data_IF_386795028388
#
_entry.id   IF_386795028388
#
_cell.length_a   1.000
_cell.length_b   1.000
_cell.length_c   1.000
_cell.angle_alpha   90.00
_cell.angle_beta   90.00
_cell.angle_gamma   90.00
#
_symmetry.space_group_name_H-M   'P 1'
#
loop_
_entity.id
_entity.type
_entity.pdbx_description
1 polymer ?
#
# COMPACT_ATOMS: atom_id res chain seq x y z
N UNK A 1 -2.89 -0.22 27.23
CA UNK A 1 -2.38 0.14 26.53
C UNK A 1 -3.49 -0.40 25.39
N UNK A 2 -4.00 0.03 24.02
CA UNK A 2 -4.48 -0.14 23.02
C UNK A 2 -3.81 -0.26 21.91
N UNK A 3 -4.04 -1.52 21.58
CA UNK A 3 -3.58 -1.87 20.28
C UNK A 3 -3.95 -0.87 19.24
N UNK A 4 -2.61 -0.90 18.13
CA UNK A 4 -3.38 -0.06 17.30
C UNK A 4 -3.99 -0.79 15.93
N UNK A 5 -5.27 0.23 15.72
CA UNK A 5 -5.83 -0.68 14.66
C UNK A 5 -5.52 -1.03 13.70
N UNK A 6 -5.58 -2.66 13.37
CA UNK A 6 -4.62 -2.90 12.10
C UNK A 6 -5.06 -3.14 10.40
N UNK A 7 -4.31 -3.18 9.88
CA UNK A 7 -4.24 -2.44 8.13
C UNK A 7 -4.59 -3.82 7.48
N UNK A 8 -5.53 -3.87 6.23
CA UNK A 8 -5.85 -4.32 5.52
C UNK A 8 -4.91 -4.08 4.29
N UNK A 9 -4.31 -4.93 3.43
CA UNK A 9 -3.69 -4.52 2.29
C UNK A 9 -4.34 -5.31 0.86
N UNK A 10 -4.23 -4.92 -0.03
CA UNK A 10 -4.55 -6.09 -1.35
C UNK A 10 -3.42 -5.64 -2.62
N UNK A 11 -3.17 -7.34 -2.53
CA UNK A 11 -2.17 -7.95 -3.68
C UNK A 11 -2.74 -7.82 -4.99
N UNK A 12 -2.47 -7.27 -5.68
CA UNK A 12 -2.88 -7.64 -7.57
C UNK A 12 -2.04 -7.65 -8.23
N UNK A 13 -1.65 -8.49 -8.78
CA UNK A 13 -0.85 -8.89 -9.35
C UNK A 13 -1.75 -9.60 -11.25
N UNK A 14 -0.46 -8.88 -12.07
CA UNK A 14 -1.25 -8.96 -13.44
C UNK A 14 0.09 -9.14 -14.33
N UNK A 15 0.26 -9.74 -15.00
CA UNK A 15 1.58 -9.88 -15.89
C UNK A 15 2.63 -9.61 -15.57
N UNK A 16 3.01 -10.48 -14.62
CA UNK A 16 4.51 -10.19 -13.70
C UNK A 16 4.41 -9.01 -13.17
N UNK A 17 3.36 -7.68 -12.47
CA UNK A 17 3.47 -6.39 -12.15
C UNK A 17 2.54 -6.31 -10.79
N UNK A 18 2.45 -6.02 -10.10
CA UNK A 18 1.99 -5.76 -9.03
C UNK A 18 1.79 -4.31 -9.10
N UNK A 19 0.53 -4.16 -8.98
CA UNK A 19 -0.23 -2.86 -8.80
C UNK A 19 0.19 -2.04 -7.17
N UNK A 20 0.66 -0.67 -7.35
CA UNK A 20 1.50 0.22 -6.14
C UNK A 20 0.65 1.31 -6.45
N UNK A 21 0.49 1.86 -4.76
CA UNK A 21 0.61 3.75 -5.30
C UNK A 21 1.84 4.38 -4.84
N UNK A 22 2.32 4.53 -5.93
CA UNK A 22 3.43 5.75 -5.40
C UNK A 22 3.17 7.06 -5.26
N UNK A 23 3.76 7.31 -3.70
CA UNK A 23 3.84 8.26 -3.09
C UNK A 23 4.72 9.30 -2.57
N UNK A 24 4.53 10.35 -2.81
CA UNK A 24 5.25 11.54 -1.97
C UNK A 24 4.61 12.21 -1.04
N UNK A 25 5.62 12.17 -0.13
CA UNK A 25 4.77 13.30 1.23
C UNK A 25 5.84 13.96 1.98
N UNK A 26 5.37 15.47 2.15
CA UNK A 26 6.37 16.23 2.93
C UNK A 26 5.40 16.99 3.75
N UNK A 27 5.81 17.36 4.86
CA UNK A 27 5.06 17.76 6.12
C UNK A 27 5.88 19.08 6.51
N UNK A 28 5.08 20.21 6.73
CA UNK A 28 6.03 21.29 7.31
C UNK A 28 7.52 21.23 8.70
N UNK A 29 7.10 20.30 9.36
CA UNK A 29 8.00 19.47 10.31
C UNK A 29 7.99 17.77 10.41
N UNK A 30 9.14 17.44 10.87
CA UNK A 30 9.36 16.36 11.01
C UNK A 30 8.31 15.48 12.34
N UNK A 31 8.24 16.10 13.28
CA UNK A 31 7.28 15.54 14.61
C UNK A 31 5.89 15.46 13.61
N UNK A 32 5.71 16.22 12.54
CA UNK A 32 4.46 16.25 12.17
C UNK A 32 3.99 14.76 11.03
N UNK A 33 5.01 14.50 10.69
CA UNK A 33 5.63 13.67 9.57
C UNK A 33 5.63 12.26 10.21
N UNK A 34 4.95 11.45 9.76
CA UNK A 34 4.85 9.69 9.99
C UNK A 34 6.17 8.76 9.63
N UNK A 35 6.05 9.26 8.41
CA UNK A 35 7.22 9.07 7.50
C UNK A 35 8.80 9.33 8.30
N UNK A 36 8.62 10.40 8.95
CA UNK A 36 9.76 10.84 9.51
C UNK A 36 10.24 9.97 10.61
N UNK A 37 9.08 9.66 11.80
CA UNK A 37 9.41 9.20 12.73
C UNK A 37 9.34 7.77 12.67
N UNK A 38 8.84 6.87 11.43
CA UNK A 38 9.09 5.91 11.27
C UNK A 38 10.49 5.33 10.32
N UNK A 39 11.29 6.18 9.97
CA UNK A 39 12.17 6.26 8.78
C UNK A 39 13.42 6.61 9.74
N UNK A 40 13.34 7.66 11.03
CA UNK A 40 14.51 7.14 11.67
C UNK A 40 15.22 8.92 10.81
N UNK A 41 14.66 9.37 10.59
CA UNK A 41 14.81 10.81 9.54
C UNK A 41 15.35 11.41 10.65
N UNK A 42 16.67 12.50 10.33
CA UNK A 42 17.00 13.19 11.46
C UNK A 42 16.55 15.06 11.57
N UNK A 43 16.66 15.75 11.81
CA UNK A 43 16.49 16.85 12.42
C UNK A 43 14.59 17.41 12.01
N UNK A 44 14.35 19.05 12.44
CA UNK A 44 13.58 19.09 12.50
C UNK A 44 12.57 19.13 11.57
N UNK A 45 12.83 19.32 10.48
CA UNK A 45 12.60 19.54 8.79
C UNK A 45 12.42 18.22 8.18
N UNK A 46 10.58 18.44 7.69
CA UNK A 46 10.76 17.07 6.96
C UNK A 46 10.83 17.56 5.38
N UNK A 47 12.15 16.95 4.25
CA UNK A 47 12.66 17.03 3.26
C UNK A 47 12.08 16.46 2.04
N UNK A 48 10.50 15.38 2.18
CA UNK A 48 9.76 15.01 1.57
C UNK A 48 10.02 13.14 1.47
N UNK A 49 9.53 12.37 1.25
CA UNK A 49 9.62 11.25 1.05
C UNK A 49 9.08 10.58 0.03
N UNK A 50 9.97 9.91 -0.68
CA UNK A 50 9.63 9.00 -2.09
C UNK A 50 9.14 7.81 -1.62
N UNK A 51 8.13 6.96 -1.90
CA UNK A 51 8.28 5.45 -1.81
C UNK A 51 6.31 4.99 -2.18
N UNK A 52 6.25 3.80 -2.24
CA UNK A 52 5.33 3.04 -2.97
C UNK A 52 4.47 2.00 -1.61
N UNK A 53 2.88 2.07 -1.74
CA UNK A 53 2.37 1.28 -0.57
C UNK A 53 1.46 0.57 -1.53
N UNK A 54 1.52 -1.04 -0.85
CA UNK A 54 0.13 -1.53 -1.64
C UNK A 54 -1.36 -0.82 -1.35
N UNK A 55 -2.24 -0.92 -2.14
CA UNK A 55 -3.52 -0.44 -1.63
C UNK A 55 -4.03 -0.72 -0.58
N UNK A 56 -4.60 -0.44 0.88
CA UNK A 56 -4.95 -1.09 1.30
C UNK A 56 -5.51 0.54 2.24
N UNK A 57 -5.74 -0.14 3.77
CA UNK A 57 -5.82 0.95 5.02
C UNK A 57 -6.59 0.36 6.17
N UNK A 58 -6.65 1.00 6.73
CA UNK A 58 -7.22 0.75 8.62
C UNK A 58 -8.89 -0.26 8.83
N UNK A 59 -8.59 -1.44 9.15
CA UNK A 59 -10.63 -2.31 9.64
C UNK A 59 -10.97 -1.19 10.23
N UNK A 60 -11.86 -1.16 9.76
CA UNK A 60 -12.65 -0.66 10.32
C UNK A 60 -13.74 -1.90 11.63
N UNK A 61 -14.31 -1.00 12.39
CA UNK A 61 -14.93 -1.83 13.74
C UNK A 61 -15.97 -2.65 12.71
N UNK A 62 -16.31 -4.12 13.54
CA UNK A 62 -17.11 -4.98 12.83
C UNK A 62 -16.56 -5.60 11.25
N UNK A 63 -15.61 -4.82 10.70
CA UNK A 63 -14.81 -5.24 9.26
C UNK A 63 -13.39 -6.42 10.12
N UNK A 64 -13.41 -7.65 9.11
CA UNK A 64 -12.29 -8.22 8.96
C UNK A 64 -11.21 -7.85 8.01
N UNK A 65 -10.06 -7.76 8.11
CA UNK A 65 -8.93 -7.41 7.66
C UNK A 65 -9.27 -7.97 6.27
N UNK A 66 -9.53 -8.87 5.55
CA UNK A 66 -9.84 -9.22 4.13
C UNK A 66 -10.96 -8.36 3.42
N UNK A 67 -11.87 -7.67 4.63
CA UNK A 67 -13.10 -6.73 4.07
C UNK A 67 -12.44 -5.70 3.80
N UNK A 68 -11.73 -5.13 4.90
CA UNK A 68 -10.98 -4.12 4.30
C UNK A 68 -9.82 -4.28 3.72
N UNK A 69 -9.05 -4.92 3.30
CA UNK A 69 -8.89 -4.38 1.78
C UNK A 69 -9.38 -4.64 0.51
N UNK A 70 -10.43 -5.92 0.69
CA UNK A 70 -11.34 -5.59 -0.95
C UNK A 70 -11.71 -3.73 -0.91
N UNK A 71 -12.46 -3.71 0.59
CA UNK A 71 -13.09 -2.08 0.44
C UNK A 71 -12.06 -0.96 -0.51
N UNK A 72 -10.92 -0.70 0.15
CA UNK A 72 -9.79 0.26 0.35
C UNK A 72 -9.34 0.04 -1.00
N UNK A 73 -9.62 -1.05 -1.47
CA UNK A 73 -9.36 -1.25 -3.17
C UNK A 73 -10.05 -0.86 -3.59
N UNK A 74 -11.12 -0.90 -3.53
CA UNK A 74 -12.40 -0.25 -4.42
C UNK A 74 -12.13 1.19 -4.57
N UNK A 75 -12.22 1.36 -3.10
CA UNK A 75 -11.87 2.94 -2.84
C UNK A 75 -10.90 3.83 -3.20
N UNK A 76 -9.94 3.52 -3.32
CA UNK A 76 -8.50 4.06 -3.76
C UNK A 76 -8.44 3.73 -5.25
N UNK A 77 -8.86 2.76 -5.82
CA UNK A 77 -8.25 2.17 -7.07
C UNK A 77 -9.68 2.26 -8.17
N UNK A 78 -10.29 1.85 -7.66
CA UNK A 78 -12.10 1.48 -8.00
C UNK A 78 -12.18 0.43 -8.68
N UNK A 79 -10.87 -0.73 -8.91
CA UNK A 79 -10.86 -2.16 -8.88
C UNK A 79 -11.57 -2.86 -7.74
N UNK A 80 -12.33 -3.96 -8.20
CA UNK A 80 -13.00 -4.95 -7.69
C UNK A 80 -12.46 -6.12 -8.11
N UNK A 81 -12.68 -7.04 -6.95
CA UNK A 81 -12.30 -8.73 -7.02
C UNK A 81 -13.05 -9.67 -5.75
N UNK A 82 -11.66 -10.63 -5.88
CA UNK A 82 -11.72 -11.31 -4.73
C UNK A 82 -10.89 -11.69 -4.26
N UNK A 83 -11.27 -11.84 -2.54
CA UNK A 83 -9.74 -12.41 -1.45
C UNK A 83 -9.57 -13.74 -1.88
N UNK A 84 -8.18 -13.92 -2.21
CA UNK A 84 -8.27 -15.56 -2.57
C UNK A 84 -7.61 -16.23 -1.46
N UNK A 85 -6.42 -15.48 -0.66
CA UNK A 85 -5.76 -15.66 0.06
C UNK A 85 -4.71 -14.86 1.08
N UNK A 86 -4.75 -14.98 2.52
CA UNK A 86 -3.81 -14.43 2.88
C UNK A 86 -2.23 -14.84 3.01
N UNK A 87 -1.38 -14.30 2.02
CA UNK A 87 0.13 -14.39 1.85
C UNK A 87 0.72 -13.78 2.41
N UNK A 88 0.44 -12.86 3.48
CA UNK A 88 1.54 -12.63 4.53
C UNK A 88 1.10 -11.46 5.63
N UNK A 89 1.95 -11.79 6.77
CA UNK A 89 1.32 -10.80 7.78
C UNK A 89 3.00 -9.66 8.30
N UNK A 90 2.73 -8.74 8.83
CA UNK A 90 3.58 -8.13 9.19
C UNK A 90 3.52 -6.54 9.95
N UNK A 91 3.98 -5.82 9.71
CA UNK A 91 3.75 -4.25 10.49
C UNK A 91 3.65 -3.18 9.32
N UNK A 92 2.85 -2.61 9.52
CA UNK A 92 3.18 -0.69 9.02
C UNK A 92 2.96 0.48 9.85
N UNK A 93 3.74 0.96 10.25
CA UNK A 93 4.45 2.08 11.12
C UNK A 93 3.31 1.71 12.73
N UNK A 94 3.97 0.43 12.54
CA UNK A 94 3.71 -0.26 14.04
C UNK A 94 2.54 -0.67 14.06
N UNK A 95 1.56 -0.59 13.08
CA UNK A 95 0.01 -1.15 13.12
C UNK A 95 0.45 -2.88 12.75
N UNK A 96 -0.49 -3.69 13.16
CA UNK A 96 -0.49 -5.17 12.29
C UNK A 96 -0.96 -5.09 10.91
N UNK A 97 0.08 -5.51 10.19
CA UNK A 97 -0.75 -5.53 8.66
C UNK A 97 -0.98 -6.79 8.03
N UNK A 98 -2.10 -6.74 7.24
CA UNK A 98 -2.28 -8.20 6.68
C UNK A 98 -2.28 -8.13 5.24
N UNK A 99 -1.77 -8.62 4.38
CA UNK A 99 -1.55 -8.79 2.76
C UNK A 99 -2.13 -9.73 2.30
N UNK A 100 -3.30 -9.79 1.37
CA UNK A 100 -4.17 -10.37 0.51
C UNK A 100 -4.05 -10.86 -0.78
N UNK A 101 -3.69 -11.95 -1.64
CA UNK A 101 -4.06 -12.16 -2.82
C UNK A 101 -5.44 -11.58 -3.07
N UNK A 102 -5.54 -10.55 -4.39
CA UNK A 102 -7.23 -10.62 -4.61
C UNK A 102 -6.77 -11.19 -5.98
N UNK A 103 -7.84 -11.95 -6.32
CA UNK A 103 -8.43 -12.84 -7.62
C UNK A 103 -9.47 -12.41 -8.11
N UNK A 104 -9.93 -12.41 -9.40
CA UNK A 104 -11.07 -12.21 -10.25
C UNK A 104 -11.24 -10.57 -10.56
N UNK A 105 -9.71 -9.84 -10.47
CA UNK A 105 -10.52 -8.71 -10.12
C UNK A 105 -10.53 -8.00 -11.50
N UNK A 106 -11.47 -6.77 -11.83
CA UNK A 106 -12.44 -6.65 -12.37
C UNK A 106 -11.63 -4.93 -12.56
N UNK A 107 -11.94 -4.07 -13.68
CA UNK A 107 -11.89 -2.56 -13.94
C UNK A 107 -10.53 -2.28 -14.29
N UNK A 108 -10.51 -1.02 -14.49
CA UNK A 108 -9.26 -0.38 -15.23
C UNK A 108 -8.83 0.34 -13.90
N UNK A 109 -7.69 0.56 -13.12
CA UNK A 109 -7.31 0.92 -11.89
C UNK A 109 -7.19 2.60 -12.20
N UNK A 110 -7.59 3.48 -11.23
CA UNK A 110 -8.03 4.52 -11.50
C UNK A 110 -7.54 5.08 -10.36
N UNK A 111 -6.99 6.30 -9.54
CA UNK A 111 -6.58 6.85 -8.47
C UNK A 111 -8.18 7.90 -8.22
N UNK A 112 -8.44 7.37 -6.77
CA UNK A 112 -10.03 7.49 -6.55
C UNK A 112 -9.93 7.72 -4.93
N UNK A 113 -11.07 8.16 -4.37
CA UNK A 113 -11.67 8.20 -2.89
C UNK A 113 -10.65 9.41 -2.54
N UNK A 114 -10.25 9.27 -0.81
CA UNK A 114 -9.37 9.92 -0.09
C UNK A 114 -8.00 10.74 -0.58
N UNK A 115 -7.59 9.51 -1.12
CA UNK A 115 -6.15 10.09 -2.12
C UNK A 115 -6.37 10.58 -3.32
N UNK A 116 -7.25 10.55 -4.33
CA UNK A 116 -7.49 11.60 -5.47
C UNK A 116 -7.90 12.84 -4.90
N UNK A 117 -9.22 12.78 -3.40
CA UNK A 117 -8.84 14.34 -3.07
C UNK A 117 -7.84 14.99 -2.41
N UNK A 118 -7.14 14.13 -1.60
CA UNK A 118 -5.68 14.81 -0.84
C UNK A 118 -4.96 15.00 -1.93
N UNK A 119 -4.80 14.58 -3.54
CA UNK A 119 -3.49 14.64 -4.13
C UNK A 119 -3.24 16.50 -3.96
N UNK A 120 -1.86 16.41 -3.75
CA UNK A 120 -1.10 17.92 -4.21
C UNK A 120 0.37 17.54 -4.23
N UNK A 121 0.78 18.99 -4.36
CA UNK A 121 2.35 18.94 -4.64
C UNK A 121 3.02 18.52 -3.20
N UNK A 122 2.93 18.41 -2.23
CA UNK A 122 3.23 17.89 -0.94
C UNK A 122 2.62 16.41 -0.46
N UNK A 123 1.25 16.26 -0.93
CA UNK A 123 0.68 14.65 -0.74
C UNK A 123 0.35 14.45 -1.82
N UNK A 124 1.16 13.57 -2.54
CA UNK A 124 1.30 13.41 -4.27
C UNK A 124 0.69 11.80 -3.92
N UNK A 125 -0.23 11.00 -4.87
CA UNK A 125 -0.62 9.82 -5.02
C UNK A 125 -0.63 9.57 -6.45
N UNK A 126 -0.09 8.38 -7.06
CA UNK A 126 -0.20 7.63 -8.24
C UNK A 126 0.14 6.45 -8.47
N UNK A 127 -1.23 5.93 -9.35
CA UNK A 127 -1.04 4.34 -9.59
C UNK A 127 -0.18 3.80 -10.28
N UNK A 128 0.61 2.89 -10.09
CA UNK A 128 1.63 2.21 -11.13
C UNK A 128 1.37 0.72 -10.99
N UNK A 129 2.13 0.18 -12.45
CA UNK A 129 2.15 -1.09 -11.88
C UNK A 129 3.50 -1.53 -12.28
N UNK A 130 4.18 -2.28 -11.19
CA UNK A 130 5.14 -2.17 -10.64
C UNK A 130 5.82 -3.36 -10.45
N UNK A 131 7.34 -3.80 -11.65
CA UNK A 131 7.98 -5.27 -11.76
C UNK A 131 8.89 -5.22 -10.70
N UNK A 132 9.49 -6.24 -10.35
CA UNK A 132 10.55 -6.49 -9.26
C UNK A 132 11.76 -5.35 -9.03
N UNK A 133 12.01 -4.94 -10.30
CA UNK A 133 13.00 -3.74 -10.62
C UNK A 133 12.17 -2.33 -9.56
N UNK A 134 11.05 -2.35 -10.47
CA UNK A 134 10.23 -1.02 -9.94
C UNK A 134 10.06 -1.15 -8.21
N UNK A 135 9.95 -2.31 -8.10
CA UNK A 135 9.79 -2.37 -6.68
C UNK A 135 10.83 -1.61 -5.48
N UNK A 136 12.03 -2.27 -6.02
CA UNK A 136 13.23 -1.15 -5.90
C UNK A 136 13.03 0.09 -5.81
N UNK A 137 13.27 0.92 -7.08
CA UNK A 137 13.17 1.77 -7.55
C UNK A 137 12.07 2.79 -6.55
N UNK A 138 11.10 2.74 -6.71
CA UNK A 138 9.86 2.96 -6.30
C UNK A 138 9.79 3.51 -4.74
N UNK A 139 10.65 2.24 -3.81
CA UNK A 139 10.66 2.41 -2.70
C UNK A 139 9.52 1.74 -1.76
N UNK A 140 9.30 0.67 -2.20
CA UNK A 140 8.41 -0.09 -1.70
C UNK A 140 8.17 -0.05 -0.13
N UNK A 141 6.96 0.26 0.38
CA UNK A 141 7.09 0.11 2.13
C UNK A 141 6.20 -0.70 2.29
N UNK A 142 6.01 -0.83 3.51
CA UNK A 142 7.39 -1.48 4.18
C UNK A 142 8.52 -2.28 3.01
N UNK A 143 9.54 -1.83 3.74
CA UNK A 143 10.44 -2.69 2.77
C UNK A 143 10.61 -3.92 2.98
N UNK A 144 10.36 -4.82 3.87
CA UNK A 144 9.81 -6.18 4.04
C UNK A 144 9.85 -6.85 2.75
N UNK A 145 8.71 -5.93 2.25
CA UNK A 145 7.52 -6.54 1.24
C UNK A 145 8.12 -6.46 -0.31
N UNK A 146 9.30 -5.79 -0.84
CA UNK A 146 10.08 -6.27 -1.81
C UNK A 146 10.53 -7.40 -1.91
N UNK A 147 11.03 -8.35 -0.75
CA UNK A 147 11.35 -9.49 -0.75
C UNK A 147 10.06 -10.60 -1.38
N UNK A 148 8.99 -10.50 -0.61
CA UNK A 148 7.97 -11.25 -0.49
C UNK A 148 7.07 -10.47 -2.06
N UNK A 149 7.28 -9.81 -2.54
CA UNK A 149 6.57 -9.29 -3.95
C UNK A 149 7.02 -10.00 -5.09
N UNK A 150 8.74 -9.55 -4.85
CA UNK A 150 9.27 -10.15 -5.99
C UNK A 150 9.26 -11.67 -6.02
N UNK A 151 9.65 -12.37 -5.04
CA UNK A 151 9.37 -14.08 -5.16
C UNK A 151 7.45 -14.60 -5.94
N UNK A 152 6.67 -13.79 -5.11
CA UNK A 152 5.16 -13.41 -5.79
C UNK A 152 5.45 -13.58 -7.49
N UNK A 153 5.87 -12.48 -7.65
CA UNK A 153 5.92 -12.09 -8.83
C UNK A 153 6.51 -13.15 -9.80
N UNK A 154 7.66 -13.54 -9.39
CA UNK A 154 8.80 -14.64 -9.62
C UNK A 154 7.37 -16.18 -10.07
N UNK A 155 6.94 -16.23 -9.35
CA UNK A 155 6.07 -17.81 -9.12
C UNK A 155 4.99 -17.54 -10.01
N UNK A 156 4.68 -16.28 -10.86
CA UNK A 156 3.87 -16.08 -11.47
C UNK A 156 2.29 -16.17 -11.37
N UNK A 157 2.14 -15.89 -10.03
CA UNK A 157 0.32 -15.92 -9.27
C UNK A 157 0.26 -14.73 -10.12
N UNK A 158 -0.89 -15.10 -10.95
CA UNK A 158 -1.36 -13.51 -10.93
C UNK A 158 -2.84 -13.30 -10.83
N UNK A 159 -3.71 -12.55 -10.73
CA UNK A 159 -4.77 -12.10 -10.27
C UNK A 159 -6.20 -12.38 -11.69
N UNK A 160 -5.66 -12.84 -12.71
CA UNK A 160 -6.53 -13.14 -13.44
C UNK A 160 -6.81 -14.06 -14.07
#
# INVERSE_FOLDING_TARGET
MSAKIPRGAAVVVEAGKVLVVKRYLRQGASAECVMCEYGDVPGPRCDGHRYAVLPGGHVEAGESAAGAALRELEEETTLTGAVDRLLWTGTHNGRPAYYFLISDVDGVPELSGDEAVEHSATNHFELRWADAADLEEFGIYPAALRQHLTRLIEAGDDAG
#
